data_IF_184870053091
#
_entry.id   IF_184870053091
#
_cell.length_a   1.000
_cell.length_b   1.000
_cell.length_c   1.000
_cell.angle_alpha   90.00
_cell.angle_beta   90.00
_cell.angle_gamma   90.00
#
_symmetry.space_group_name_H-M   'P 1'
#
loop_
_entity.id
_entity.type
_entity.pdbx_description
1 polymer ?
#
# COMPACT_ATOMS: atom_id res chain seq x y z
N UNK A 1 9.06 -36.45 -13.61
CA UNK A 1 9.21 -35.66 -12.80
C UNK A 1 8.42 -34.51 -13.03
N UNK A 2 7.68 -33.70 -12.54
CA UNK A 2 6.57 -33.32 -12.61
C UNK A 2 7.83 -31.63 -12.40
N UNK A 3 8.21 -30.54 -13.38
CA UNK A 3 8.61 -29.33 -13.20
C UNK A 3 8.52 -28.42 -12.23
N UNK A 4 8.91 -28.17 -11.61
CA UNK A 4 8.51 -27.30 -10.28
C UNK A 4 7.48 -26.42 -10.71
N UNK A 5 6.64 -26.14 -10.23
CA UNK A 5 5.30 -25.77 -10.60
C UNK A 5 6.51 -23.86 -9.74
N UNK A 6 6.40 -22.98 -11.12
CA UNK A 6 6.88 -21.77 -11.05
C UNK A 6 5.95 -20.93 -9.74
N UNK A 7 7.32 -20.43 -8.55
CA UNK A 7 6.17 -20.13 -7.98
C UNK A 7 5.51 -18.55 -7.89
N UNK A 8 3.98 -18.84 -8.19
CA UNK A 8 3.61 -17.12 -8.45
C UNK A 8 4.28 -16.11 -7.64
N UNK A 9 3.96 -14.33 -8.76
CA UNK A 9 4.68 -13.41 -8.00
C UNK A 9 3.83 -12.77 -6.90
N UNK A 10 3.90 -12.35 -5.63
CA UNK A 10 3.12 -11.77 -4.33
C UNK A 10 3.58 -10.52 -4.64
N UNK A 11 1.68 -10.32 -4.34
CA UNK A 11 2.08 -8.26 -4.06
C UNK A 11 1.53 -8.28 -2.55
N UNK A 12 2.35 -7.36 -1.80
CA UNK A 12 2.44 -7.11 -0.17
C UNK A 12 1.91 -5.62 -0.44
N UNK A 13 0.55 -5.44 0.05
CA UNK A 13 -0.22 -4.54 -0.50
C UNK A 13 -0.27 -3.44 1.16
N UNK A 14 0.09 -2.92 1.43
CA UNK A 14 0.33 -1.88 3.05
C UNK A 14 -0.74 -0.71 2.53
N UNK A 15 -1.31 -0.45 3.42
CA UNK A 15 -2.19 0.85 4.06
C UNK A 15 -1.35 1.12 4.79
N UNK A 16 -1.51 2.75 4.52
CA UNK A 16 -0.98 3.80 5.43
C UNK A 16 -2.53 4.41 5.94
N UNK A 17 -2.20 4.74 7.39
CA UNK A 17 -3.25 5.18 7.97
C UNK A 17 -2.52 5.52 9.21
N UNK A 18 -3.75 5.80 10.51
CA UNK A 18 -2.94 5.67 11.72
C UNK A 18 -3.80 4.75 13.08
N UNK A 19 -3.23 4.63 14.18
CA UNK A 19 -3.76 3.94 15.20
C UNK A 19 -4.86 4.78 15.24
N UNK A 20 -5.79 4.68 16.68
CA UNK A 20 -6.60 5.14 17.36
C UNK A 20 -6.28 6.12 17.89
N UNK A 21 -6.72 7.45 18.04
CA UNK A 21 -8.16 7.63 17.60
C UNK A 21 -8.30 7.98 16.47
N UNK A 22 -7.03 8.30 15.44
CA UNK A 22 -7.34 8.76 14.29
C UNK A 22 -7.74 7.55 13.08
N UNK A 23 -8.55 6.38 13.39
CA UNK A 23 -8.58 5.26 12.52
C UNK A 23 -9.26 5.44 11.37
N UNK A 24 -10.52 6.51 11.94
CA UNK A 24 -11.33 6.79 10.99
C UNK A 24 -11.62 8.36 10.08
N UNK A 25 -9.97 8.99 9.98
CA UNK A 25 -9.90 9.84 9.21
C UNK A 25 -9.70 10.46 8.54
N UNK A 26 -8.98 11.21 7.60
CA UNK A 26 -8.78 11.67 6.09
C UNK A 26 -7.07 10.66 5.59
N UNK A 27 -6.43 10.59 6.67
CA UNK A 27 -5.14 10.13 6.71
C UNK A 27 -5.08 8.75 6.66
N UNK A 28 -6.38 7.91 7.26
CA UNK A 28 -6.77 6.96 6.98
C UNK A 28 -7.17 5.99 6.13
N UNK A 29 -7.78 7.08 5.11
CA UNK A 29 -8.38 6.84 3.62
C UNK A 29 -7.84 5.38 2.92
N UNK A 30 -6.11 5.26 3.04
CA UNK A 30 -5.68 4.09 2.85
C UNK A 30 -6.17 2.44 3.15
N UNK A 31 -6.55 2.85 4.71
CA UNK A 31 -6.84 1.66 5.31
C UNK A 31 -8.47 1.22 5.41
N UNK A 32 -9.43 2.52 4.79
CA UNK A 32 -10.50 2.58 4.33
C UNK A 32 -10.88 1.38 2.84
N UNK A 33 -9.79 1.56 1.95
CA UNK A 33 -9.55 1.33 0.73
C UNK A 33 -9.29 0.43 0.89
N UNK A 34 -8.23 -0.22 1.54
CA UNK A 34 -7.87 -1.91 1.65
C UNK A 34 -8.99 -2.86 2.44
N UNK A 35 -9.84 -2.31 3.37
CA UNK A 35 -10.50 -2.78 3.97
C UNK A 35 -11.88 -3.44 2.86
N UNK A 36 -12.17 -2.70 2.02
CA UNK A 36 -13.12 -2.62 0.97
C UNK A 36 -12.69 -3.17 -0.19
N UNK A 37 -11.28 -3.03 -0.84
CA UNK A 37 -10.55 -3.57 -2.09
C UNK A 37 -10.83 -4.77 -1.81
N UNK A 38 -10.76 -5.86 -0.65
CA UNK A 38 -10.23 -7.03 -0.01
C UNK A 38 -11.73 -7.72 -0.37
N UNK A 39 -12.77 -7.72 -0.64
CA UNK A 39 -14.10 -7.92 -1.14
C UNK A 39 -14.42 -8.15 -2.64
N UNK A 40 -13.46 -7.85 -3.26
CA UNK A 40 -13.45 -7.48 -4.53
C UNK A 40 -12.14 -8.38 -5.31
N UNK A 41 -11.21 -8.89 -4.10
CA UNK A 41 -10.69 -9.78 -4.67
C UNK A 41 -10.52 -11.19 -4.45
N UNK A 42 -10.23 -12.01 -5.49
CA UNK A 42 -10.76 -13.58 -6.05
C UNK A 42 -9.67 -14.04 -4.63
N UNK A 43 -10.49 -14.98 -4.33
CA UNK A 43 -10.15 -15.72 -2.90
C UNK A 43 -9.51 -15.35 -1.48
N UNK A 44 -10.07 -14.06 -1.37
CA UNK A 44 -8.83 -13.17 -0.55
C UNK A 44 -9.63 -13.09 0.71
N UNK A 45 -9.07 -14.04 2.10
CA UNK A 45 -9.58 -14.64 3.31
C UNK A 45 -9.68 -12.39 3.89
N UNK A 46 -10.83 -12.75 4.72
CA UNK A 46 -11.57 -11.64 5.32
C UNK A 46 -9.86 -11.09 6.41
N UNK A 47 -9.88 -10.17 6.79
CA UNK A 47 -9.22 -9.18 7.77
C UNK A 47 -9.27 -9.84 8.96
N UNK A 48 -8.05 -10.10 9.83
CA UNK A 48 -8.00 -10.92 11.02
C UNK A 48 -6.69 -10.28 11.75
N UNK A 49 -7.06 -9.96 13.06
CA UNK A 49 -5.99 -9.26 13.81
C UNK A 49 -4.72 -10.63 13.49
N UNK A 50 -3.66 -9.94 13.53
CA UNK A 50 -2.29 -10.78 13.78
C UNK A 50 -1.17 -10.03 14.37
N UNK A 51 0.30 -11.13 15.09
CA UNK A 51 1.46 -10.29 15.71
C UNK A 51 2.51 -10.61 14.63
N UNK A 52 2.16 -11.08 13.51
CA UNK A 52 3.39 -11.64 12.62
C UNK A 52 4.50 -10.51 11.70
N UNK A 53 3.52 -9.24 11.85
CA UNK A 53 4.27 -7.77 11.27
C UNK A 53 4.88 -6.69 11.98
N UNK A 54 4.72 -7.15 13.44
CA UNK A 54 4.88 -6.29 13.58
C UNK A 54 5.71 -6.06 15.22
N UNK A 55 6.78 -7.07 15.28
CA UNK A 55 7.41 -7.48 16.04
C UNK A 55 6.44 -8.18 17.80
N UNK A 56 5.41 -8.63 17.51
CA UNK A 56 4.19 -9.08 18.62
C UNK A 56 3.02 -8.46 18.70
N UNK A 57 3.33 -6.95 18.27
CA UNK A 57 2.49 -6.23 18.28
C UNK A 57 1.04 -6.52 17.12
N UNK A 58 -0.09 -6.32 17.20
CA UNK A 58 -1.12 -6.70 16.38
C UNK A 58 -1.24 -5.44 15.39
N UNK A 59 -1.59 -6.32 13.85
CA UNK A 59 -2.22 -5.62 12.90
C UNK A 59 -3.33 -6.09 12.36
N UNK A 60 -3.93 -5.03 11.69
CA UNK A 60 -5.13 -5.77 10.46
C UNK A 60 -4.17 -6.80 9.48
N UNK A 61 -4.57 -8.31 8.60
CA UNK A 61 -4.39 -8.43 8.10
C UNK A 61 -5.15 -9.35 7.27
N UNK A 62 -5.08 -9.35 5.76
CA UNK A 62 -5.57 -10.40 4.91
C UNK A 62 -4.69 -10.91 4.15
N UNK A 63 -4.29 -12.16 4.65
CA UNK A 63 -3.31 -13.46 3.50
C UNK A 63 -3.87 -14.64 3.03
N UNK A 64 -4.11 -14.08 1.47
CA UNK A 64 -4.23 -14.65 0.37
C UNK A 64 -2.99 -15.07 -0.33
N UNK A 65 -3.57 -16.02 -0.96
CA UNK A 65 -2.57 -16.88 -1.70
C UNK A 65 -1.64 -15.67 -3.03
N UNK A 66 -2.08 -14.71 -3.94
CA UNK A 66 -1.79 -13.80 -4.66
C UNK A 66 -1.25 -12.45 -4.17
N UNK A 67 -2.43 -11.90 -2.75
CA UNK A 67 -2.21 -10.87 -1.91
C UNK A 67 -1.77 -11.03 -0.63
N UNK A 68 -1.01 -10.24 0.30
CA UNK A 68 -1.06 -10.30 1.88
C UNK A 68 -1.24 -8.65 1.71
N UNK A 69 -2.28 -8.43 2.23
CA UNK A 69 -2.84 -7.20 2.46
C UNK A 69 -2.68 -6.72 4.32
N UNK A 70 -1.90 -5.44 4.65
CA UNK A 70 -2.02 -5.36 5.91
C UNK A 70 -1.87 -3.80 6.12
N UNK A 71 -2.97 -3.61 7.26
CA UNK A 71 -2.89 -1.91 7.83
C UNK A 71 -1.92 -1.75 8.37
N UNK A 72 -1.25 -0.42 8.34
CA UNK A 72 -0.35 0.07 9.37
C UNK A 72 -0.51 0.18 9.87
N UNK A 73 -0.45 -0.36 11.70
CA UNK A 73 -0.94 -0.26 12.77
C UNK A 73 -0.26 0.42 13.70
N UNK A 74 0.84 1.92 13.02
CA UNK A 74 1.17 2.59 13.74
C UNK A 74 1.17 3.98 13.05
N UNK A 75 1.90 4.88 14.26
CA UNK A 75 1.50 6.69 13.62
C UNK A 75 2.48 6.90 12.55
N UNK A 76 1.70 7.34 11.68
CA UNK A 76 2.24 7.73 9.88
C UNK A 76 3.30 8.07 9.69
N UNK A 77 4.13 9.31 10.67
CA UNK A 77 5.83 9.56 10.59
C UNK A 77 6.29 8.45 11.10
N UNK A 78 5.99 7.32 11.21
CA UNK A 78 7.12 5.98 11.51
C UNK A 78 6.68 4.68 10.97
N UNK A 79 5.97 5.05 10.16
CA UNK A 79 5.15 3.88 9.69
C UNK A 79 6.38 3.18 8.40
N UNK A 80 7.32 3.49 8.18
CA UNK A 80 8.41 3.05 7.52
C UNK A 80 9.06 2.14 8.00
N UNK A 81 9.43 1.92 9.41
CA UNK A 81 9.70 0.48 10.01
C UNK A 81 8.74 -0.52 9.91
N UNK A 82 7.28 -0.58 10.00
CA UNK A 82 6.39 -1.59 9.54
C UNK A 82 6.56 -2.03 8.60
N UNK A 83 6.55 -1.40 7.65
CA UNK A 83 6.87 -1.57 6.18
C UNK A 83 7.66 -2.21 5.80
N UNK A 84 8.97 -2.09 6.34
CA UNK A 84 10.37 -2.44 5.91
C UNK A 84 10.35 -4.23 6.92
N UNK A 85 9.44 -4.09 7.93
CA UNK A 85 9.51 -6.00 8.99
C UNK A 85 8.85 -6.13 7.87
N UNK A 86 7.13 -5.95 7.66
CA UNK A 86 6.63 -6.55 6.64
C UNK A 86 6.93 -7.36 5.58
N UNK A 87 7.61 -6.54 4.82
CA UNK A 87 8.62 -6.82 3.36
C UNK A 87 9.92 -8.09 3.76
N UNK A 88 10.37 -7.57 5.04
CA UNK A 88 11.20 -8.58 5.05
C UNK A 88 10.63 -10.01 5.47
N UNK A 89 10.26 -10.00 6.42
CA UNK A 89 9.03 -11.00 6.88
C UNK A 89 8.77 -11.91 5.92
N UNK A 90 7.71 -11.39 4.57
CA UNK A 90 6.97 -12.10 3.37
C UNK A 90 8.24 -12.33 2.63
N UNK A 91 9.37 -11.53 2.58
CA UNK A 91 10.58 -12.00 1.78
C UNK A 91 11.03 -13.22 2.86
N UNK A 92 11.27 -13.46 3.62
CA UNK A 92 11.98 -14.91 4.21
C UNK A 92 10.94 -16.18 4.20
N UNK A 93 9.89 -15.56 4.20
CA UNK A 93 8.06 -17.05 3.96
C UNK A 93 8.73 -17.22 2.80
N UNK A 94 9.31 -16.43 1.74
CA UNK A 94 9.47 -16.95 0.12
C UNK A 94 10.88 -17.42 0.55
N UNK A 95 11.61 -17.42 1.07
CA UNK A 95 13.12 -18.29 0.89
C UNK A 95 13.97 -17.29 0.17
N UNK A 96 13.89 -16.08 0.43
CA UNK A 96 14.59 -14.34 -0.26
C UNK A 96 14.27 -14.56 -1.30
N UNK A 97 13.15 -14.98 -2.40
CA UNK A 97 12.86 -14.42 -3.31
C UNK A 97 12.70 -13.22 -4.02
N UNK A 98 13.78 -12.35 -3.73
CA UNK A 98 13.08 -10.94 -4.00
C UNK A 98 12.25 -10.51 -5.71
N UNK A 99 13.12 -11.38 -6.11
CA UNK A 99 11.78 -11.68 -7.63
C UNK A 99 10.25 -12.04 -8.08
N UNK A 100 9.85 -12.14 -7.03
CA UNK A 100 8.83 -13.01 -6.89
C UNK A 100 7.98 -12.11 -6.19
N UNK A 101 8.47 -10.96 -4.70
CA UNK A 101 7.64 -10.11 -3.78
C UNK A 101 7.93 -8.55 -4.32
N UNK A 102 6.31 -8.30 -4.50
CA UNK A 102 6.26 -6.73 -4.97
C UNK A 102 5.64 -5.77 -4.01
N UNK A 103 5.85 -4.84 -3.68
CA UNK A 103 5.16 -4.07 -3.32
C UNK A 103 4.39 -2.39 -3.53
N UNK A 104 2.96 -2.48 -2.89
CA UNK A 104 2.65 -1.42 -3.12
C UNK A 104 1.61 -0.59 -2.17
N UNK A 105 2.28 0.63 -1.44
CA UNK A 105 1.59 1.47 -0.86
C UNK A 105 0.68 2.19 -0.90
N UNK A 106 -0.97 1.88 -0.26
CA UNK A 106 -1.94 2.99 -0.89
C UNK A 106 -2.19 3.88 0.40
N UNK A 107 -2.34 4.84 -0.04
CA UNK A 107 -2.04 6.31 1.28
C UNK A 107 -2.92 7.52 0.50
N UNK A 108 -3.28 8.52 1.06
CA UNK A 108 -3.55 9.46 0.80
C UNK A 108 -3.50 10.70 -0.06
N UNK A 109 -3.98 11.04 -0.77
CA UNK A 109 -3.27 12.60 -1.52
C UNK A 109 -3.99 13.66 -1.09
N UNK A 110 -3.24 14.61 -0.87
CA UNK A 110 -3.87 16.08 -0.47
C UNK A 110 -4.34 16.58 -1.88
N UNK A 111 -3.82 16.43 -2.92
CA UNK A 111 -3.86 17.47 -4.31
C UNK A 111 -4.64 16.23 -5.23
N UNK A 112 -5.09 15.24 -5.26
CA UNK A 112 -5.68 14.53 -5.93
C UNK A 112 -7.18 14.52 -5.65
N UNK A 113 -8.48 14.69 -6.39
CA UNK A 113 -10.00 15.56 -5.93
C UNK A 113 -10.37 13.81 -5.13
N UNK A 114 -11.26 14.57 -4.00
CA UNK A 114 -11.93 13.50 -3.50
C UNK A 114 -12.23 12.01 -4.57
N UNK A 115 -12.19 10.89 -4.21
CA UNK A 115 -12.37 9.82 -4.90
C UNK A 115 -11.31 9.49 -5.94
N UNK A 116 -10.40 10.35 -6.76
CA UNK A 116 -9.44 10.49 -7.75
C UNK A 116 -8.36 9.47 -7.34
N UNK A 117 -7.91 8.28 -7.70
CA UNK A 117 -6.77 7.45 -7.86
C UNK A 117 -5.63 7.03 -8.84
N UNK A 118 -4.18 7.46 -7.99
CA UNK A 118 -3.22 7.44 -9.07
C UNK A 118 -2.12 6.57 -9.00
N UNK A 119 -1.78 5.27 -9.66
CA UNK A 119 -0.72 4.48 -9.78
C UNK A 119 0.41 5.64 -10.01
N UNK A 120 1.15 5.40 -9.01
CA UNK A 120 2.50 6.27 -9.34
C UNK A 120 3.92 4.98 -8.69
N UNK A 121 5.16 5.48 -9.53
CA UNK A 121 5.81 4.85 -9.97
C UNK A 121 6.71 5.02 -8.04
N UNK A 122 7.51 4.16 -7.32
CA UNK A 122 7.63 4.01 -6.50
C UNK A 122 9.12 5.50 -6.00
N UNK A 123 9.69 5.86 -6.52
CA UNK A 123 10.57 7.06 -6.67
C UNK A 123 9.91 8.20 -6.98
N UNK A 124 8.54 8.08 -7.68
CA UNK A 124 8.10 9.83 -7.45
C UNK A 124 7.96 10.57 -5.92
N UNK A 125 7.61 11.71 -6.17
CA UNK A 125 7.67 12.84 -5.16
C UNK A 125 6.88 12.60 -4.36
N UNK A 126 7.50 12.31 -2.74
CA UNK A 126 5.89 11.98 -1.66
C UNK A 126 5.16 12.91 -1.10
N UNK A 127 5.38 14.31 -2.05
CA UNK A 127 4.53 15.37 -1.96
C UNK A 127 4.13 15.49 -0.87
N UNK A 128 4.99 15.78 0.25
CA UNK A 128 4.93 16.26 1.87
C UNK A 128 4.47 15.20 2.56
N UNK A 129 3.77 13.64 2.23
CA UNK A 129 3.49 12.83 3.19
C UNK A 129 4.11 12.16 3.94
N UNK A 130 3.71 12.41 5.25
CA UNK A 130 4.73 12.05 5.96
C UNK A 130 5.32 10.02 6.56
N UNK A 131 4.08 9.58 5.83
CA UNK A 131 4.26 8.15 5.79
C UNK A 131 5.16 7.40 4.61
N UNK A 132 4.88 8.23 3.37
CA UNK A 132 6.15 7.81 2.39
C UNK A 132 7.41 8.31 2.56
N UNK A 133 7.50 9.65 3.30
CA UNK A 133 8.45 9.57 3.99
C UNK A 133 9.27 8.87 4.85
N UNK A 134 8.41 8.38 5.74
CA UNK A 134 8.75 7.61 7.16
C UNK A 134 9.22 5.94 5.78
N UNK A 135 8.43 6.11 4.87
CA UNK A 135 8.79 4.50 4.37
C UNK A 135 10.50 4.41 3.45
N UNK A 136 10.46 5.83 2.83
CA UNK A 136 12.27 6.16 2.08
C UNK A 136 13.33 6.29 2.49
N UNK A 137 12.82 6.53 3.94
CA UNK A 137 13.80 6.46 5.08
C UNK A 137 14.32 5.26 5.54
N UNK A 138 13.03 4.62 5.60
CA UNK A 138 13.58 2.98 6.33
C UNK A 138 14.19 1.72 5.46
N UNK A 139 13.19 1.87 4.01
CA UNK A 139 13.24 0.66 3.33
C UNK A 139 13.83 1.04 1.60
N UNK A 140 15.22 0.89 1.56
CA UNK A 140 15.80 1.64 0.40
C UNK A 140 15.65 0.50 -0.61
N UNK A 141 14.99 0.96 -1.98
CA UNK A 141 14.81 0.18 -3.48
C UNK A 141 16.23 -0.81 -4.14
N UNK A 142 17.25 -0.18 -3.39
CA UNK A 142 18.40 -0.78 -4.46
C UNK A 142 18.61 -1.88 -3.55
N UNK A 143 18.07 -2.27 -1.96
CA UNK A 143 18.74 -3.30 -1.45
C UNK A 143 17.72 -4.89 -1.76
N UNK A 144 16.69 -4.37 -2.84
CA UNK A 144 16.06 -5.27 -3.06
C UNK A 144 15.81 -5.57 -4.66
N UNK A 145 16.59 -5.60 -4.98
CA UNK A 145 17.01 -5.64 -6.76
C UNK A 145 15.85 -6.65 -7.38
N UNK A 146 15.13 -6.58 -8.49
CA UNK A 146 14.06 -7.84 -8.98
C UNK A 146 12.63 -7.17 -8.08
N UNK A 147 12.90 -7.18 -7.37
CA UNK A 147 11.40 -6.09 -6.71
C UNK A 147 10.72 -5.24 -6.85
N UNK A 148 9.60 -5.31 -7.77
CA UNK A 148 8.69 -4.16 -7.93
C UNK A 148 7.62 -3.00 -7.02
N UNK A 149 8.00 -2.08 -7.13
CA UNK A 149 7.17 -1.42 -5.75
C UNK A 149 6.41 -0.31 -6.59
N UNK A 150 5.09 -0.02 -5.86
CA UNK A 150 4.65 1.20 -6.51
C UNK A 150 3.77 1.92 -5.05
N UNK A 151 3.10 2.78 -5.70
CA UNK A 151 2.11 3.63 -4.70
C UNK A 151 0.93 3.81 -5.28
N UNK A 152 -0.16 3.54 -4.36
CA UNK A 152 -1.61 4.06 -5.44
C UNK A 152 -2.00 5.63 -4.20
N UNK A 153 -2.15 5.75 -4.94
CA UNK A 153 -2.58 7.41 -4.33
C UNK A 153 -3.84 7.45 -4.32
N UNK A 154 -4.50 8.16 -2.74
CA UNK A 154 -5.96 8.42 -3.05
C UNK A 154 -6.21 9.47 -2.75
N UNK A 155 -7.23 10.29 -3.58
CA UNK A 155 -7.88 11.75 -3.04
C UNK A 155 -8.52 11.70 -2.13
N UNK A 156 -7.89 12.58 -1.79
CA UNK A 156 -8.89 13.45 -0.32
C UNK A 156 -9.44 14.94 -0.18
N UNK A 157 -8.59 15.55 -1.36
CA UNK A 157 -8.50 16.70 -1.46
C UNK A 157 -7.81 17.35 -0.89
N UNK A 158 -8.07 19.17 -1.06
CA UNK A 158 -6.84 20.01 0.15
C UNK A 158 -8.34 20.89 0.96
N UNK A 159 -7.28 21.53 1.95
CA UNK A 159 -8.34 22.50 2.66
C UNK A 159 -7.63 23.67 1.85
N UNK A 160 -8.47 25.03 2.28
CA UNK A 160 -7.91 26.20 1.55
C UNK A 160 -6.91 26.42 1.77
N UNK A 161 -6.82 26.79 3.30
CA UNK A 161 -5.16 27.26 3.98
C UNK A 161 -4.57 26.07 3.53
N UNK A 162 -2.90 26.69 3.44
CA UNK A 162 -2.23 26.28 2.99
C UNK A 162 -1.05 25.97 3.91
N UNK A 163 -1.18 26.54 5.18
CA UNK A 163 -0.41 26.38 6.19
C UNK A 163 -0.38 24.64 6.84
N UNK A 164 1.08 24.47 7.44
CA UNK A 164 0.78 23.08 7.86
C UNK A 164 -0.10 22.90 8.82
N UNK A 165 -0.64 23.42 9.54
CA UNK A 165 -1.69 23.49 10.70
C UNK A 165 -2.73 22.99 10.34
N UNK A 166 -3.29 23.65 9.19
CA UNK A 166 -4.65 23.65 8.67
C UNK A 166 -4.78 22.22 7.79
N UNK A 167 -3.50 21.78 7.39
CA UNK A 167 -3.56 20.70 6.01
C UNK A 167 -3.51 19.71 7.26
N UNK A 168 -2.52 20.09 8.63
CA UNK A 168 -2.57 18.70 9.70
C UNK A 168 -3.80 18.31 9.92
N UNK A 169 -4.72 19.40 10.52
CA UNK A 169 -6.33 19.45 10.83
C UNK A 169 -6.89 18.44 9.93
N UNK A 170 -6.81 19.10 9.37
CA UNK A 170 -7.90 18.72 7.63
C UNK A 170 -7.51 17.13 7.84
N UNK A 171 -6.12 16.86 7.40
CA UNK A 171 -5.77 15.32 7.32
C UNK A 171 -6.48 14.58 8.64
N UNK A 172 -6.37 14.79 9.92
CA UNK A 172 -6.94 14.23 11.04
C UNK A 172 -8.20 14.40 11.37
N UNK A 173 -8.78 15.18 11.06
CA UNK A 173 -10.56 15.05 11.69
C UNK A 173 -11.11 13.49 10.66
N UNK A 174 -12.29 13.42 11.25
CA UNK A 174 -12.72 12.32 10.62
C UNK A 174 -13.52 12.32 8.91
N UNK A 175 -13.32 11.46 8.71
CA UNK A 175 -14.17 11.04 6.85
C UNK A 175 -15.54 11.79 7.40
N UNK A 176 -16.33 12.63 6.63
CA UNK A 176 -17.93 12.75 6.39
C UNK A 176 -18.53 11.73 5.60
N UNK A 177 -19.67 11.34 5.98
CA UNK A 177 -20.64 9.86 5.07
C UNK A 177 -20.17 10.25 3.66
N UNK A 178 -20.17 11.56 3.10
CA UNK A 178 -20.11 12.22 1.89
C UNK A 178 -18.12 11.23 1.00
N UNK A 179 -17.77 11.87 2.05
CA UNK A 179 -16.39 11.22 1.63
C UNK A 179 -15.63 9.42 1.77
N UNK A 180 -16.39 9.48 3.13
CA UNK A 180 -16.67 7.92 3.04
C UNK A 180 -17.34 6.73 1.70
N UNK A 181 -18.45 7.77 1.72
CA UNK A 181 -18.72 6.92 0.28
C UNK A 181 -18.14 7.29 -1.09
N UNK A 182 -17.73 8.15 -1.53
CA UNK A 182 -16.56 8.74 -2.60
C UNK A 182 -15.17 7.70 -2.44
N UNK A 183 -14.82 7.40 -1.47
CA UNK A 183 -14.00 6.50 -1.06
C UNK A 183 -14.72 5.26 -1.42
N UNK A 184 -15.48 4.34 -0.87
CA UNK A 184 -15.93 3.34 -1.42
C UNK A 184 -16.49 3.21 -2.85
N UNK A 185 -16.94 3.86 -3.21
CA UNK A 185 -18.16 3.93 -4.55
C UNK A 185 -17.01 4.30 -6.08
N UNK A 186 -16.16 5.45 -5.64
CA UNK A 186 -15.46 5.93 -6.88
C UNK A 186 -13.76 5.26 -6.32
N UNK A 187 -13.01 5.33 -5.58
CA UNK A 187 -12.01 5.06 -5.36
C UNK A 187 -11.74 3.43 -5.26
N UNK A 188 -12.51 2.96 -4.84
CA UNK A 188 -11.98 1.23 -4.46
C UNK A 188 -12.00 0.58 -5.96
N UNK A 189 -12.86 1.03 -7.01
CA UNK A 189 -12.92 0.77 -8.45
C UNK A 189 -11.25 1.11 -8.86
N UNK A 190 -11.16 2.14 -8.76
CA UNK A 190 -10.56 2.81 -9.25
C UNK A 190 -8.72 1.77 -8.67
N UNK A 191 -8.82 1.79 -7.59
CA UNK A 191 -7.59 1.01 -6.96
C UNK A 191 -7.58 -0.41 -7.50
N UNK A 192 -8.60 -1.10 -7.56
CA UNK A 192 -8.78 -2.32 -8.55
C UNK A 192 -8.14 -2.37 -10.16
N UNK A 193 -8.32 -1.06 -10.65
CA UNK A 193 -7.63 -0.96 -11.62
C UNK A 193 -6.17 -0.87 -11.85
N UNK A 194 -6.32 -0.05 -10.61
CA UNK A 194 -4.58 0.46 -10.49
C UNK A 194 -3.86 -0.68 -10.08
N UNK A 195 -4.61 -1.27 -9.41
CA UNK A 195 -3.58 -3.40 -9.10
C UNK A 195 -3.76 -3.84 -10.53
N UNK A 196 -4.75 -3.89 -11.19
CA UNK A 196 -4.44 -4.64 -12.58
C UNK A 196 -3.59 -3.94 -13.56
N UNK A 197 -3.45 -2.84 -13.28
CA UNK A 197 -2.77 -2.47 -14.79
C UNK A 197 -0.88 -2.35 -14.08
N UNK A 198 -1.28 -2.04 -12.33
CA UNK A 198 0.25 -2.79 -11.80
C UNK A 198 1.16 -4.22 -12.56
N UNK A 199 -0.07 -5.22 -11.97
CA UNK A 199 -0.12 -6.61 -12.42
C UNK A 199 0.55 -6.70 -14.37
N UNK A 200 -0.34 -6.01 -14.88
CA UNK A 200 0.27 -6.27 -15.95
C UNK A 200 1.79 -5.46 -16.52
N UNK A 201 1.86 -4.70 -15.84
CA UNK A 201 3.14 -4.28 -15.90
C UNK A 201 4.28 -5.11 -15.03
N UNK A 202 4.08 -6.16 -14.29
CA UNK A 202 5.13 -7.47 -14.00
C UNK A 202 5.04 -8.52 -14.18
N UNK A 203 3.75 -8.55 -15.23
CA UNK A 203 3.65 -9.91 -16.61
C UNK A 203 4.64 -9.12 -17.37
N UNK A 204 4.81 -7.95 -18.25
CA UNK A 204 5.22 -7.70 -19.35
C UNK A 204 7.05 -7.75 -18.47
N UNK A 205 7.24 -7.48 -17.42
CA UNK A 205 8.84 -7.33 -17.06
C UNK A 205 9.34 -8.30 -17.08
N UNK A 206 8.31 -9.76 -16.32
CA UNK A 206 8.60 -11.08 -16.06
C UNK A 206 9.07 -11.56 -17.71
N UNK A 207 8.62 -10.88 -19.22
CA UNK A 207 8.91 -11.83 -20.48
C UNK A 207 10.33 -10.88 -20.91
N UNK A 208 11.03 -9.90 -20.12
CA UNK A 208 11.80 -8.93 -20.39
C UNK A 208 12.94 -10.08 -20.30
N UNK A 209 14.19 -10.33 -21.63
CA UNK A 209 15.25 -10.93 -21.31
C UNK A 209 15.98 -10.02 -20.14
N UNK A 210 17.28 -10.99 -19.30
CA UNK A 210 17.66 -10.17 -18.05
C UNK A 210 18.79 -9.44 -18.51
N UNK A 211 19.37 -9.58 -19.47
CA UNK A 211 20.12 -7.80 -19.82
C UNK A 211 19.23 -6.63 -20.04
N UNK A 212 17.94 -6.65 -19.91
CA UNK A 212 17.19 -5.45 -20.43
C UNK A 212 16.32 -4.90 -18.94
N UNK A 213 16.46 -5.66 -18.27
CA UNK A 213 15.60 -5.14 -16.64
C UNK A 213 16.10 -4.44 -15.63
N UNK A 214 17.65 -3.68 -15.70
CA UNK A 214 18.13 -2.38 -15.11
C UNK A 214 17.80 -1.27 -15.18
N UNK A 215 16.80 -0.69 -16.28
CA UNK A 215 16.37 0.72 -16.15
C UNK A 215 15.30 0.91 -15.93
#
# INVERSE_FOLDING_TARGET
MAAPKQAAARILLISLGNPRPYTDTLHSAGHRILKHLQTYLPAQPAFSRTTDFNNGKGCQASIGERYSLLQSPTQMNVSGGFVKRAFERELRRMGGRVDLLHLVVVHDDLELGLGDVRLRKWLSSHRGHNGVKSINRNLKKSDYEGARWARISVGIGRPEGRDREEVSSYVLRPMTDTETRALDELAVPEVLLALADFEKKLEEYAKLPKSQAAE
#
